data_IF_688741679389
#
_entry.id   IF_688741679389
#
_cell.length_a   1.000
_cell.length_b   1.000
_cell.length_c   1.000
_cell.angle_alpha   90.00
_cell.angle_beta   90.00
_cell.angle_gamma   90.00
#
_symmetry.space_group_name_H-M   'P 1'
#
loop_
_entity.id
_entity.type
_entity.pdbx_description
1 polymer ?
#
# COMPACT_ATOMS: atom_id res chain seq x y z
N UNK A 1 7.09 -4.10 -25.00
CA UNK A 1 6.08 -5.73 -24.46
C UNK A 1 6.42 -6.10 -23.08
N UNK A 2 7.19 -5.61 -22.37
CA UNK A 2 7.61 -5.97 -21.02
C UNK A 2 6.54 -4.77 -20.03
N UNK A 3 5.88 -5.37 -19.02
CA UNK A 3 5.17 -4.61 -17.83
C UNK A 3 5.65 -4.96 -16.43
N UNK A 4 5.68 -4.27 -15.77
CA UNK A 4 5.67 -4.20 -14.64
C UNK A 4 5.23 -5.07 -13.60
N UNK A 5 5.81 -6.60 -13.17
CA UNK A 5 5.54 -7.55 -12.74
C UNK A 5 5.60 -8.49 -13.09
N UNK A 6 5.99 -8.65 -14.37
CA UNK A 6 5.88 -9.71 -15.43
C UNK A 6 7.29 -10.24 -14.64
N UNK A 7 6.80 -11.87 -14.94
CA UNK A 7 8.00 -12.87 -14.09
C UNK A 7 8.48 -13.27 -15.72
N UNK A 8 9.76 -13.44 -15.87
CA UNK A 8 10.47 -13.51 -17.18
C UNK A 8 11.48 -15.14 -16.84
N UNK A 9 11.75 -15.39 -17.92
CA UNK A 9 13.03 -16.38 -17.75
C UNK A 9 14.11 -15.94 -18.66
N UNK A 10 15.12 -15.53 -18.25
CA UNK A 10 17.05 -15.29 -18.77
C UNK A 10 17.61 -16.31 -19.07
N UNK A 11 18.11 -15.93 -19.85
CA UNK A 11 19.31 -16.85 -20.41
C UNK A 11 20.03 -17.69 -19.54
N UNK A 12 20.08 -18.87 -20.00
CA UNK A 12 20.58 -19.72 -18.03
C UNK A 12 19.80 -20.48 -17.82
N UNK A 13 18.42 -20.30 -17.74
CA UNK A 13 17.36 -20.61 -16.86
C UNK A 13 16.72 -19.70 -15.68
N UNK A 14 18.14 -18.56 -15.73
CA UNK A 14 17.11 -17.75 -14.29
C UNK A 14 15.92 -16.75 -14.08
N UNK A 15 15.43 -17.26 -13.27
CA UNK A 15 13.83 -16.61 -13.10
C UNK A 15 13.94 -15.03 -12.62
N UNK A 16 13.37 -13.98 -13.14
CA UNK A 16 13.25 -12.86 -12.56
C UNK A 16 12.38 -12.27 -12.72
N UNK A 17 12.25 -10.98 -11.98
CA UNK A 17 10.72 -9.96 -12.43
C UNK A 17 11.26 -8.74 -12.96
N UNK A 18 10.32 -8.36 -13.22
CA UNK A 18 10.12 -7.17 -13.79
C UNK A 18 9.61 -5.71 -13.34
N UNK A 19 10.37 -5.18 -11.98
CA UNK A 19 10.04 -4.09 -11.51
C UNK A 19 9.94 -2.62 -12.16
N UNK A 20 10.38 -1.85 -13.66
CA UNK A 20 10.36 -0.88 -13.89
C UNK A 20 10.23 -1.29 -15.28
N UNK A 21 9.65 -0.42 -16.10
CA UNK A 21 9.97 -0.49 -17.55
C UNK A 21 10.04 1.10 -18.25
N UNK A 22 11.22 1.37 -18.77
CA UNK A 22 11.67 2.59 -19.09
C UNK A 22 11.87 2.38 -20.65
N UNK A 23 11.79 3.66 -21.53
CA UNK A 23 11.98 3.60 -22.86
C UNK A 23 13.38 2.81 -22.92
N UNK A 24 13.49 1.80 -23.54
CA UNK A 24 14.91 0.73 -23.95
C UNK A 24 15.74 0.44 -22.75
N UNK A 25 15.03 0.19 -21.41
CA UNK A 25 15.66 -0.24 -20.34
C UNK A 25 14.64 -1.31 -19.59
N UNK A 26 14.89 -2.03 -18.92
CA UNK A 26 13.76 -3.31 -18.32
C UNK A 26 14.98 -3.33 -16.96
N UNK A 27 14.17 -2.85 -15.64
CA UNK A 27 14.92 -2.97 -14.66
C UNK A 27 14.24 -4.49 -14.13
N UNK A 28 15.04 -5.53 -13.70
CA UNK A 28 14.48 -6.72 -13.16
C UNK A 28 15.58 -7.42 -12.16
N UNK A 29 14.97 -8.34 -11.26
CA UNK A 29 15.59 -8.46 -10.12
C UNK A 29 15.24 -10.32 -9.84
N UNK A 30 16.47 -10.87 -9.06
CA UNK A 30 15.64 -11.97 -8.87
C UNK A 30 15.25 -12.27 -7.55
N UNK A 31 15.29 -13.65 -7.38
CA UNK A 31 14.12 -14.26 -6.11
C UNK A 31 14.64 -13.35 -4.70
N UNK A 32 15.80 -12.90 -4.95
CA UNK A 32 16.72 -12.33 -3.77
C UNK A 32 16.76 -10.35 -3.77
N UNK A 33 15.69 -10.15 -4.96
CA UNK A 33 15.78 -8.58 -4.99
C UNK A 33 16.93 -8.16 -5.31
N UNK A 34 17.75 -8.82 -5.80
CA UNK A 34 19.31 -8.52 -6.94
C UNK A 34 19.13 -8.18 -7.92
N UNK A 35 19.32 -6.52 -8.76
CA UNK A 35 19.41 -6.60 -10.09
C UNK A 35 20.29 -7.57 -10.73
N UNK A 36 19.58 -8.09 -11.89
CA UNK A 36 20.27 -8.76 -12.98
C UNK A 36 20.14 -8.47 -14.12
N UNK A 37 21.26 -9.11 -15.04
CA UNK A 37 21.12 -8.49 -16.49
C UNK A 37 21.10 -10.38 -17.43
N UNK A 38 21.13 -10.17 -18.00
CA UNK A 38 21.12 -11.36 -19.04
C UNK A 38 19.92 -10.62 -20.48
N UNK A 39 20.08 -12.03 -21.71
CA UNK A 39 19.46 -12.12 -22.55
C UNK A 39 18.02 -12.69 -22.30
N UNK A 40 17.26 -12.29 -22.78
CA UNK A 40 15.59 -12.79 -22.33
C UNK A 40 15.36 -13.99 -22.99
N UNK A 41 14.20 -14.57 -22.92
CA UNK A 41 13.39 -15.70 -23.30
C UNK A 41 12.51 -15.52 -23.97
N UNK A 42 11.87 -15.83 -22.33
CA UNK A 42 10.15 -15.69 -22.50
C UNK A 42 9.69 -14.84 -21.19
N UNK A 43 8.49 -14.66 -21.73
CA UNK A 43 7.39 -14.17 -20.28
C UNK A 43 6.84 -15.73 -19.48
N UNK A 44 7.21 -15.81 -18.39
CA UNK A 44 6.41 -17.13 -17.91
C UNK A 44 5.23 -16.60 -17.32
N UNK A 45 4.99 -15.23 -16.72
CA UNK A 45 4.02 -14.85 -16.29
C UNK A 45 3.90 -13.49 -16.20
N UNK A 46 2.58 -13.07 -17.16
CA UNK A 46 2.30 -11.64 -16.79
C UNK A 46 2.45 -10.92 -15.72
N UNK A 47 2.41 -9.44 -15.50
CA UNK A 47 1.79 -8.93 -14.88
C UNK A 47 0.55 -8.17 -14.63
N UNK A 48 0.40 -8.21 -16.14
CA UNK A 48 -1.19 -7.58 -16.49
C UNK A 48 -2.04 -9.32 -16.42
N UNK A 49 -2.50 -9.23 -15.60
CA UNK A 49 -3.52 -10.46 -14.59
C UNK A 49 -4.79 -9.72 -14.99
N UNK A 50 -5.83 -10.25 -15.43
CA UNK A 50 -7.42 -9.94 -15.78
C UNK A 50 -7.93 -10.73 -14.37
N UNK A 51 -8.62 -10.36 -13.69
CA UNK A 51 -9.31 -10.12 -12.40
C UNK A 51 -10.87 -10.17 -12.52
N UNK A 52 -11.69 -10.94 -13.59
CA UNK A 52 -12.37 -10.49 -13.55
C UNK A 52 -13.95 -10.97 -12.69
N UNK A 53 -13.64 -11.46 -11.70
CA UNK A 53 -14.48 -12.06 -10.94
C UNK A 53 -14.47 -10.81 -9.61
N UNK A 54 -13.43 -9.89 -9.62
CA UNK A 54 -13.39 -8.54 -8.61
C UNK A 54 -14.19 -7.60 -9.07
N UNK A 55 -15.19 -7.29 -8.33
CA UNK A 55 -15.75 -6.34 -8.57
C UNK A 55 -15.22 -4.98 -8.59
N UNK A 56 -15.14 -3.92 -9.50
CA UNK A 56 -14.73 -2.47 -9.41
C UNK A 56 -15.81 -1.68 -9.01
N UNK A 57 -16.88 -1.89 -9.23
CA UNK A 57 -18.70 -0.96 -8.86
C UNK A 57 -19.63 -2.21 -8.98
N UNK A 58 -20.35 -1.71 -8.19
CA UNK A 58 -21.82 -2.30 -8.08
C UNK A 58 -22.63 -1.24 -8.00
N UNK A 59 -23.89 -1.25 -9.40
CA UNK A 59 -24.82 -0.12 -9.26
C UNK A 59 -26.41 -0.83 -9.53
N UNK A 60 -27.16 -0.81 -8.55
CA UNK A 60 -28.71 -1.22 -8.80
C UNK A 60 -29.56 -0.15 -9.49
N UNK A 61 -29.99 -0.35 -10.46
CA UNK A 61 -30.89 0.25 -11.16
C UNK A 61 -31.92 0.09 -11.59
N UNK A 62 -33.01 0.65 -11.81
CA UNK A 62 -34.62 0.52 -11.93
C UNK A 62 -33.97 0.67 -13.97
N UNK A 63 -33.62 0.90 -14.30
CA UNK A 63 -33.73 1.07 -16.07
C UNK A 63 -32.67 -0.05 -16.75
N UNK A 64 -32.93 -0.81 -17.73
CA UNK A 64 -31.66 -1.74 -17.82
C UNK A 64 -30.22 -1.18 -18.91
N UNK A 65 -29.13 -1.79 -17.88
CA UNK A 65 -28.20 -1.29 -18.38
C UNK A 65 -27.24 -1.27 -19.28
N UNK A 66 -28.16 -2.01 -20.18
CA UNK A 66 -27.29 -3.41 -21.21
C UNK A 66 -26.53 -2.00 -22.26
N UNK A 67 -27.39 -1.26 -22.41
CA UNK A 67 -27.01 -0.26 -23.79
C UNK A 67 -26.61 1.39 -23.43
N UNK A 68 -26.06 0.98 -21.55
CA UNK A 68 -25.62 2.09 -21.15
C UNK A 68 -24.16 1.83 -20.57
N UNK A 69 -23.86 0.71 -20.51
CA UNK A 69 -22.59 0.19 -20.33
C UNK A 69 -21.51 0.90 -21.13
N UNK A 70 -21.18 0.88 -22.77
CA UNK A 70 -20.80 0.88 -23.35
C UNK A 70 -20.13 2.92 -23.25
N UNK A 71 -21.33 4.02 -22.98
CA UNK A 71 -21.45 4.77 -22.93
C UNK A 71 -20.88 5.36 -21.39
N UNK A 72 -20.72 4.26 -20.62
CA UNK A 72 -20.59 4.18 -18.97
C UNK A 72 -21.78 5.31 -18.64
N UNK A 73 -22.75 5.41 -18.84
CA UNK A 73 -23.78 6.57 -18.77
C UNK A 73 -25.07 5.50 -17.49
N UNK A 74 -25.24 5.97 -16.39
CA UNK A 74 -26.47 4.95 -16.17
C UNK A 74 -27.44 6.02 -15.49
N UNK A 75 -28.84 5.56 -15.66
CA UNK A 75 -30.00 6.31 -15.46
C UNK A 75 -30.37 5.58 -14.10
N UNK A 76 -31.93 6.17 -13.66
CA UNK A 76 -32.58 5.63 -12.79
C UNK A 76 -31.66 4.92 -11.63
N UNK A 77 -30.87 5.15 -11.09
CA UNK A 77 -29.99 4.69 -10.16
C UNK A 77 -29.89 4.75 -8.79
N UNK A 78 -30.34 3.48 -8.33
CA UNK A 78 -31.25 3.74 -6.68
C UNK A 78 -30.01 3.33 -5.92
N UNK A 79 -28.84 2.83 -6.06
CA UNK A 79 -27.43 2.44 -4.93
C UNK A 79 -26.68 2.31 -6.10
N UNK A 80 -25.39 2.66 -5.68
CA UNK A 80 -24.36 2.46 -6.10
C UNK A 80 -22.71 2.36 -5.17
N UNK A 81 -22.09 1.60 -5.02
CA UNK A 81 -20.80 0.87 -4.25
C UNK A 81 -19.25 0.78 -5.27
N UNK A 82 -18.28 1.77 -5.23
CA UNK A 82 -17.32 1.17 -5.34
C UNK A 82 -15.72 0.65 -4.86
N UNK A 83 -14.89 0.20 -5.54
CA UNK A 83 -14.03 -0.31 -4.78
C UNK A 83 -12.72 0.48 -5.41
N UNK A 84 -11.56 0.83 -4.72
CA UNK A 84 -10.29 1.42 -5.06
C UNK A 84 -9.66 -0.04 -5.24
N UNK A 85 -8.29 -0.51 -6.03
CA UNK A 85 -7.37 -1.16 -5.66
C UNK A 85 -5.85 -0.72 -5.77
N UNK A 86 -5.44 -1.18 -5.03
CA UNK A 86 -3.59 -0.94 -4.97
C UNK A 86 -2.91 -1.93 -5.56
N UNK A 87 -2.13 -1.98 -6.18
CA UNK A 87 -1.03 -3.06 -6.31
C UNK A 87 0.25 -2.44 -5.68
N UNK A 88 0.60 -2.23 -4.65
CA UNK A 88 1.20 -1.92 -3.50
C UNK A 88 0.88 -1.21 -2.36
N UNK A 89 0.92 -2.19 -1.35
CA UNK A 89 0.48 -2.31 -0.10
C UNK A 89 1.97 -1.92 1.18
N UNK A 90 1.48 -1.20 2.38
CA UNK A 90 2.09 -1.83 3.55
C UNK A 90 1.78 -3.03 3.76
N UNK A 91 2.59 -3.60 4.64
CA UNK A 91 2.83 -4.77 5.66
C UNK A 91 3.15 -4.49 7.14
N UNK A 92 3.23 -5.27 7.92
CA UNK A 92 3.96 -4.95 9.44
C UNK A 92 5.33 -5.77 9.20
N UNK A 93 6.33 -5.19 10.07
CA UNK A 93 7.63 -5.31 10.09
C UNK A 93 7.83 -6.94 10.48
N UNK A 94 6.98 -7.59 10.97
CA UNK A 94 7.23 -8.95 12.56
C UNK A 94 7.70 -9.79 11.20
N UNK A 95 7.90 -9.76 10.15
CA UNK A 95 8.31 -11.02 9.26
C UNK A 95 9.73 -10.82 8.95
N UNK A 96 9.91 -9.04 8.75
CA UNK A 96 10.70 -8.94 8.04
C UNK A 96 12.40 -8.23 8.71
N UNK A 97 12.27 -7.70 9.97
CA UNK A 97 12.97 -7.40 11.16
C UNK A 97 14.34 -8.23 11.29
N UNK A 98 13.84 -9.45 11.74
CA UNK A 98 15.02 -10.52 11.71
C UNK A 98 15.62 -11.09 10.52
N UNK A 99 17.34 -10.33 10.00
CA UNK A 99 18.14 -10.92 9.47
C UNK A 99 17.51 -12.21 9.03
N UNK A 100 16.77 -12.67 8.45
CA UNK A 100 16.35 -14.01 7.44
C UNK A 100 15.70 -13.76 6.28
N UNK A 101 15.05 -12.40 6.21
CA UNK A 101 14.51 -12.10 4.62
C UNK A 101 15.69 -12.14 4.00
N UNK A 102 15.95 -12.60 3.20
CA UNK A 102 16.91 -13.07 2.15
C UNK A 102 16.84 -12.36 0.91
N UNK A 103 15.28 -11.94 0.73
CA UNK A 103 14.95 -10.77 -0.25
C UNK A 103 14.79 -9.20 0.28
N UNK A 104 14.62 -8.73 -0.94
CA UNK A 104 13.90 -7.34 -1.30
C UNK A 104 12.80 -7.09 -2.04
N UNK A 105 12.86 -8.65 -3.08
CA UNK A 105 12.01 -8.74 -3.97
C UNK A 105 10.14 -8.03 -3.32
N UNK A 106 9.18 -7.10 -4.04
CA UNK A 106 8.70 -7.08 -3.69
C UNK A 106 7.15 -8.21 -3.95
N UNK A 107 7.17 -8.66 -5.02
CA UNK A 107 6.70 -9.89 -5.81
C UNK A 107 6.47 -10.77 -4.84
N UNK A 108 7.89 -11.28 -4.49
CA UNK A 108 8.46 -12.16 -3.17
C UNK A 108 7.91 -12.24 -2.22
N UNK A 109 8.17 -10.90 -1.44
CA UNK A 109 7.12 -10.51 -0.37
C UNK A 109 5.74 -9.86 -0.05
N UNK A 110 5.27 -10.58 -1.47
CA UNK A 110 3.84 -10.49 -1.29
C UNK A 110 3.05 -8.85 -0.51
N UNK A 111 4.17 -8.12 -1.32
CA UNK A 111 4.03 -6.49 -1.33
C UNK A 111 3.36 -5.42 -2.38
N UNK A 112 3.95 -6.70 -2.91
CA UNK A 112 2.94 -6.00 -5.15
C UNK A 112 3.07 -7.32 -5.65
N UNK A 113 2.23 -7.26 -6.60
CA UNK A 113 2.00 -8.20 -8.14
C UNK A 113 0.44 -8.50 -7.60
N UNK A 114 -0.84 -8.50 -7.17
CA UNK A 114 -1.86 -8.63 -6.30
C UNK A 114 -2.24 -7.66 -6.36
N UNK A 115 -3.41 -7.27 -7.10
CA UNK A 115 -4.43 -5.89 -7.05
C UNK A 115 -5.23 -6.48 -5.54
N UNK A 116 -5.26 -5.50 -4.32
CA UNK A 116 -6.42 -5.61 -3.39
C UNK A 116 -7.11 -4.46 -2.77
N UNK A 117 -8.08 -4.90 -2.71
CA UNK A 117 -9.27 -3.51 -2.06
C UNK A 117 -8.82 -2.72 -0.87
N UNK A 118 -8.24 -1.11 -1.58
CA UNK A 118 -8.05 -0.47 -0.78
C UNK A 118 -8.72 0.53 0.07
N UNK A 119 -9.86 0.72 -0.36
CA UNK A 119 -10.74 1.92 -0.26
C UNK A 119 -12.43 1.30 -0.86
N UNK A 120 -13.56 1.29 0.20
CA UNK A 120 -14.81 1.09 -0.07
C UNK A 120 -15.22 2.23 -0.25
N UNK A 121 -16.17 2.90 -1.10
CA UNK A 121 -17.14 3.93 -1.47
C UNK A 121 -18.63 3.47 -1.70
N UNK A 122 -18.98 4.91 -1.25
CA UNK A 122 -20.32 4.99 -1.63
C UNK A 122 -21.25 6.18 -1.59
N UNK A 123 -21.94 6.02 -3.13
CA UNK A 123 -22.32 6.89 -3.55
C UNK A 123 -23.00 8.14 -2.74
N UNK A 124 -22.56 9.49 -2.62
CA UNK A 124 -23.97 10.42 -1.47
C UNK A 124 -24.63 11.54 -2.63
N UNK A 125 -25.66 11.17 -3.08
CA UNK A 125 -26.86 12.14 -3.23
C UNK A 125 -27.55 12.43 -2.73
N UNK A 126 -28.32 13.22 -3.64
CA UNK A 126 -29.77 13.42 -2.93
C UNK A 126 -31.08 12.26 -3.58
N UNK A 127 -31.97 12.12 -3.03
CA UNK A 127 -33.01 10.91 -3.46
C UNK A 127 -34.29 12.01 -4.10
N UNK A 128 -34.97 10.99 -4.85
CA UNK A 128 -36.10 11.98 -5.71
C UNK A 128 -37.26 11.31 -5.02
N UNK A 129 -37.97 11.96 -4.28
CA UNK A 129 -39.46 11.41 -3.68
C UNK A 129 -40.79 12.74 -4.50
N UNK A 130 -41.64 11.65 -4.64
CA UNK A 130 -43.11 12.33 -5.04
C UNK A 130 -43.99 12.15 -4.40
N UNK A 131 -44.85 13.23 -4.35
CA UNK A 131 -46.12 12.86 -3.85
C UNK A 131 -47.20 12.32 -4.74
N UNK A 132 -47.97 10.45 -4.41
CA UNK A 132 -48.55 10.03 -5.43
C UNK A 132 -49.93 9.82 -4.75
N UNK A 133 -51.17 9.22 -4.99
CA UNK A 133 -52.23 9.48 -3.83
C UNK A 133 -52.38 9.61 -3.09
N UNK A 134 -51.76 11.06 -2.34
CA UNK A 134 -51.17 11.19 -0.79
C UNK A 134 -50.67 10.82 -0.19
N UNK A 135 -49.92 9.87 -1.17
CA UNK A 135 -48.98 8.07 -0.21
C UNK A 135 -47.23 8.73 -1.29
N UNK A 136 -46.45 8.14 -0.63
CA UNK A 136 -45.32 8.27 -1.27
C UNK A 136 -45.00 7.31 -2.94
N UNK A 137 -44.40 7.62 -3.68
CA UNK A 137 -44.48 6.28 -4.96
C UNK A 137 -43.63 5.62 -4.86
N UNK A 138 -43.84 4.34 -4.40
CA UNK A 138 -42.50 3.41 -4.14
C UNK A 138 -42.26 2.52 -5.22
N UNK A 139 -42.87 2.53 -6.57
CA UNK A 139 -42.35 2.17 -7.84
C UNK A 139 -41.55 3.08 -8.40
N UNK A 140 -41.43 4.39 -8.27
CA UNK A 140 -40.66 5.31 -9.29
C UNK A 140 -39.48 6.04 -7.68
N UNK A 141 -40.04 6.25 -7.04
CA UNK A 141 -39.19 7.53 -5.61
C UNK A 141 -38.08 6.18 -5.42
N UNK A 142 -36.82 7.01 -4.74
CA UNK A 142 -35.85 6.52 -4.62
C UNK A 142 -34.34 6.57 -5.13
N UNK A 143 -34.18 6.72 -6.24
CA UNK A 143 -33.59 7.38 -7.50
C UNK A 143 -32.96 8.05 -7.22
N UNK A 144 -31.29 8.20 -7.36
CA UNK A 144 -30.24 9.43 -6.98
C UNK A 144 -30.83 10.77 -7.95
N UNK A 145 -31.04 11.77 -7.26
CA UNK A 145 -31.29 13.27 -8.22
C UNK A 145 -30.34 13.41 -9.32
N UNK A 146 -29.16 12.64 -9.10
CA UNK A 146 -27.80 12.57 -10.46
C UNK A 146 -26.84 11.69 -10.03
N UNK A 147 -26.38 11.13 -10.89
CA UNK A 147 -25.37 9.96 -10.43
C UNK A 147 -24.31 10.33 -11.22
N UNK A 148 -23.35 10.10 -10.60
CA UNK A 148 -21.38 10.08 -11.23
C UNK A 148 -20.70 8.89 -11.54
N UNK A 149 -20.40 8.13 -12.29
CA UNK A 149 -19.53 6.32 -12.26
C UNK A 149 -18.43 7.21 -11.26
N UNK A 150 -18.22 6.49 -10.48
CA UNK A 150 -16.85 6.22 -10.16
C UNK A 150 -15.67 6.09 -11.33
N UNK A 151 -15.55 5.04 -11.60
CA UNK A 151 -14.81 4.78 -12.92
C UNK A 151 -15.75 5.55 -13.86
N UNK A 152 -14.93 6.21 -14.27
CA UNK A 152 -15.27 7.18 -15.79
C UNK A 152 -14.68 6.87 -17.26
N UNK A 153 -14.81 6.90 -17.83
CA UNK A 153 -14.00 6.34 -18.89
C UNK A 153 -14.76 7.87 -19.80
N UNK A 154 -13.24 7.81 -20.10
CA UNK A 154 -13.10 9.75 -20.77
C UNK A 154 -12.20 9.13 -22.08
N UNK A 155 -12.61 9.78 -23.39
CA UNK A 155 -11.49 9.61 -24.35
C UNK A 155 -10.69 8.11 -24.25
N UNK A 156 -11.45 7.15 -24.34
CA UNK A 156 -11.21 5.68 -24.19
C UNK A 156 -10.30 5.32 -22.93
N UNK A 157 -10.27 6.17 -21.87
CA UNK A 157 -9.16 6.05 -20.98
C UNK A 157 -10.08 5.63 -19.32
N UNK A 158 -10.04 4.86 -18.55
CA UNK A 158 -10.64 4.87 -17.25
C UNK A 158 -10.08 5.78 -16.68
N UNK A 159 -10.57 6.71 -15.59
CA UNK A 159 -10.15 7.24 -14.42
C UNK A 159 -10.98 7.14 -13.69
N UNK A 160 -10.80 7.71 -12.00
CA UNK A 160 -11.13 7.91 -11.20
C UNK A 160 -11.88 9.05 -10.79
N UNK A 161 -13.34 9.14 -10.68
CA UNK A 161 -13.79 10.33 -10.43
C UNK A 161 -14.39 10.56 -9.21
N UNK A 162 -14.19 11.00 -7.80
CA UNK A 162 -14.46 10.90 -6.36
C UNK A 162 -15.80 11.75 -6.28
N UNK A 163 -15.93 12.35 -6.93
CA UNK A 163 -17.38 13.52 -6.99
C UNK A 163 -18.43 12.88 -5.99
N UNK A 164 -18.77 13.23 -5.51
CA UNK A 164 -20.10 13.01 -4.98
C UNK A 164 -19.97 11.08 -4.12
N UNK A 165 -18.73 10.98 -4.09
CA UNK A 165 -18.28 9.47 -3.53
C UNK A 165 -17.71 9.67 -1.91
N UNK A 166 -18.38 9.11 -0.76
CA UNK A 166 -17.60 9.10 -0.09
C UNK A 166 -17.08 8.15 0.51
N UNK A 167 -15.52 7.83 0.95
CA UNK A 167 -15.06 6.47 1.44
C UNK A 167 -15.79 5.96 3.03
N UNK A 168 -15.93 4.91 3.14
CA UNK A 168 -16.71 3.88 4.09
C UNK A 168 -15.93 3.26 4.95
N UNK A 169 -14.83 2.66 4.22
CA UNK A 169 -13.61 2.00 4.71
C UNK A 169 -12.16 2.25 4.18
N UNK A 170 -11.42 1.85 4.78
CA UNK A 170 -9.98 1.86 4.22
C UNK A 170 -8.74 1.45 4.66
N UNK A 171 -8.38 0.18 3.86
CA UNK A 171 -7.41 -1.16 5.04
C UNK A 171 -6.22 -0.18 4.50
N UNK A 172 -5.77 -0.35 6.02
CA UNK A 172 -4.09 0.76 6.18
C UNK A 172 -3.22 -0.37 6.11
N UNK A 173 -3.19 -1.44 6.28
CA UNK A 173 -2.16 -2.85 6.67
C UNK A 173 -2.93 -4.20 6.12
N UNK A 174 -1.89 -4.80 4.99
CA UNK A 174 -2.20 -5.93 4.27
C UNK A 174 -1.04 -7.05 5.09
N UNK A 175 -1.20 -8.30 5.39
CA UNK A 175 -0.54 -9.60 5.48
C UNK A 175 0.40 -9.80 4.47
N UNK A 176 1.68 -10.03 4.72
CA UNK A 176 1.98 -10.63 2.70
C UNK A 176 1.35 -11.69 2.06
N UNK A 177 -0.01 -12.30 2.47
CA UNK A 177 -0.68 -13.14 2.12
C UNK A 177 -2.08 -12.80 1.58
N UNK A 178 -2.29 -11.58 2.28
CA UNK A 178 -3.49 -10.63 1.32
C UNK A 178 -4.79 -10.57 2.16
N UNK A 179 -4.57 -10.85 3.34
CA UNK A 179 -5.62 -10.56 4.90
C UNK A 179 -5.68 -8.71 5.20
N UNK A 180 -6.45 -8.54 5.64
CA UNK A 180 -6.17 -6.88 6.08
C UNK A 180 -6.00 -7.34 7.71
N UNK A 181 -4.88 -6.54 7.97
CA UNK A 181 -4.85 -6.92 9.51
C UNK A 181 -5.35 -5.28 10.17
N UNK A 182 -5.71 -3.81 9.42
CA UNK A 182 -5.51 -3.26 10.20
C UNK A 182 -6.62 -2.34 8.72
N UNK A 183 -7.97 -2.30 9.29
CA UNK A 183 -8.48 -0.93 8.50
C UNK A 183 -9.27 0.10 9.66
N UNK A 184 -9.61 1.53 8.98
CA UNK A 184 -10.04 2.28 9.51
C UNK A 184 -11.30 2.63 8.46
N UNK A 185 -12.14 3.19 9.63
CA UNK A 185 -13.93 3.69 8.91
C UNK A 185 -13.20 4.88 8.15
N UNK A 186 -14.62 6.09 8.02
CA UNK A 186 -15.04 7.20 6.95
C UNK A 186 -14.95 8.38 8.56
N UNK A 187 -14.86 8.07 9.91
CA UNK A 187 -14.61 8.31 11.16
C UNK A 187 -13.29 8.59 11.56
N UNK A 188 -12.80 7.53 10.78
CA UNK A 188 -11.24 7.64 11.06
C UNK A 188 -10.92 6.92 12.65
N UNK A 189 -11.70 5.54 13.08
CA UNK A 189 -11.69 4.89 14.37
C UNK A 189 -11.11 3.41 13.53
N UNK A 190 -10.57 3.13 14.28
CA UNK A 190 -9.44 1.86 13.44
C UNK A 190 -10.02 0.38 14.24
N UNK A 191 -9.85 -0.61 13.48
CA UNK A 191 -10.13 -2.05 13.89
C UNK A 191 -9.00 -2.60 13.28
N UNK A 192 -8.71 -3.79 13.53
CA UNK A 192 -7.44 -4.46 13.95
C UNK A 192 -7.74 -6.00 14.07
N UNK A 193 -6.99 -7.02 12.93
CA UNK A 193 -6.71 -8.42 13.16
C UNK A 193 -5.42 -8.56 13.02
N UNK A 194 -5.66 -10.08 13.89
CA UNK A 194 -4.41 -10.80 14.14
C UNK A 194 -4.44 -12.32 13.86
N UNK A 195 -3.60 -12.40 12.71
CA UNK A 195 -3.72 -14.39 12.07
C UNK A 195 -2.45 -15.05 12.86
N UNK A 196 -3.32 -16.47 12.40
CA UNK A 196 -2.45 -16.85 12.97
C UNK A 196 -2.82 -19.13 12.16
N UNK A 197 -2.10 -19.71 12.82
CA UNK A 197 -2.41 -21.19 11.80
C UNK A 197 -1.74 -20.97 10.45
N UNK A 198 -0.53 -20.27 10.09
CA UNK A 198 -0.15 -19.91 9.13
C UNK A 198 -0.59 -19.11 8.16
N UNK A 199 -1.03 -17.76 9.22
CA UNK A 199 -1.85 -16.86 8.14
C UNK A 199 -2.96 -17.07 7.73
N UNK A 200 -3.84 -18.04 7.84
CA UNK A 200 -5.19 -18.90 7.45
C UNK A 200 -6.20 -18.61 8.16
N UNK A 201 -6.07 -18.50 9.89
CA UNK A 201 -7.52 -17.85 10.73
C UNK A 201 -7.02 -16.62 11.30
N UNK A 202 -8.28 -15.94 11.28
CA UNK A 202 -8.18 -14.47 12.44
C UNK A 202 -8.11 -15.72 13.92
N UNK A 203 -7.05 -14.61 14.73
CA UNK A 203 -6.82 -15.51 15.89
C UNK A 203 -7.97 -14.62 16.88
N UNK A 204 -7.99 -12.71 16.63
CA UNK A 204 -8.67 -12.26 17.52
C UNK A 204 -8.56 -10.72 16.79
N UNK A 205 -9.66 -10.35 16.95
CA UNK A 205 -9.97 -8.74 16.41
C UNK A 205 -10.61 -7.96 17.41
N UNK A 206 -9.80 -6.60 17.64
CA UNK A 206 -10.25 -5.41 17.58
C UNK A 206 -10.71 -4.56 17.32
N UNK A 207 -11.63 -3.65 18.53
CA UNK A 207 -12.27 -2.68 17.45
C UNK A 207 -11.73 -1.43 18.41
N UNK A 208 -11.78 -0.65 17.43
CA UNK A 208 -11.08 1.27 18.06
C UNK A 208 -10.10 1.07 18.39
N UNK A 209 -9.00 0.09 17.65
CA UNK A 209 -7.38 -0.24 18.43
C UNK A 209 -6.81 -0.25 16.65
N UNK A 210 -5.47 0.23 16.67
CA UNK A 210 -4.86 0.07 15.80
C UNK A 210 -4.18 -1.69 15.87
N UNK A 211 -3.56 -2.12 14.72
CA UNK A 211 -2.98 -3.56 15.13
C UNK A 211 -1.73 -3.20 15.72
N UNK A 212 -0.72 -2.10 15.82
CA UNK A 212 0.33 -2.62 16.95
C UNK A 212 -0.02 -2.23 18.29
N UNK A 213 -1.26 -2.11 18.52
CA UNK A 213 -1.50 -1.43 19.76
C UNK A 213 -2.47 -2.94 20.17
N UNK A 214 -2.59 -4.14 19.49
CA UNK A 214 -3.24 -5.29 19.58
C UNK A 214 -2.06 -6.60 19.97
N UNK A 215 -2.02 -6.86 20.29
CA UNK A 215 -1.55 -8.52 21.10
C UNK A 215 -2.50 -9.66 21.51
N UNK A 216 -2.35 -10.80 20.87
CA UNK A 216 -3.13 -12.03 21.25
C UNK A 216 -2.13 -13.26 21.30
N UNK A 217 -2.41 -13.86 21.89
CA UNK A 217 -1.97 -15.51 21.94
C UNK A 217 -2.81 -16.56 22.71
N UNK A 218 -2.94 -17.69 21.87
CA UNK A 218 -3.38 -18.49 22.53
C UNK A 218 -2.61 -19.86 22.80
N UNK A 219 -1.25 -19.57 22.63
CA UNK A 219 -0.43 -20.53 22.63
C UNK A 219 -0.48 -21.98 22.06
N UNK A 220 -1.40 -21.92 21.08
CA UNK A 220 -1.44 -23.11 19.83
C UNK A 220 -0.85 -23.24 19.11
N UNK A 221 -0.84 -22.31 18.11
CA UNK A 221 0.28 -22.19 16.86
C UNK A 221 1.44 -21.98 17.14
N UNK A 222 2.04 -22.48 17.96
CA UNK A 222 3.64 -22.27 17.67
C UNK A 222 4.38 -23.22 17.23
N UNK A 223 4.06 -24.28 16.65
CA UNK A 223 4.35 -25.49 15.85
C UNK A 223 4.04 -24.71 14.32
N UNK A 224 3.42 -23.76 13.95
CA UNK A 224 3.11 -23.01 12.79
C UNK A 224 4.46 -21.96 12.59
N UNK A 225 5.39 -21.98 12.35
CA UNK A 225 6.55 -21.27 11.97
C UNK A 225 6.65 -20.39 10.74
N UNK A 226 5.60 -19.25 10.12
CA UNK A 226 5.56 -18.08 9.07
C UNK A 226 5.87 -17.03 10.24
N UNK A 227 6.94 -16.47 10.05
CA UNK A 227 7.82 -15.45 10.60
C UNK A 227 6.58 -13.70 10.64
N UNK A 228 5.22 -14.23 9.93
CA UNK A 228 4.14 -13.05 9.91
C UNK A 228 3.21 -13.87 11.02
N UNK A 229 3.23 -14.58 11.72
CA UNK A 229 2.27 -15.52 12.84
C UNK A 229 3.43 -15.01 14.35
N UNK A 230 3.77 -14.07 14.25
CA UNK A 230 5.22 -13.14 15.34
C UNK A 230 4.53 -12.14 16.23
N UNK A 231 3.23 -11.91 15.87
CA UNK A 231 2.91 -10.36 16.52
C UNK A 231 1.91 -10.76 17.92
N UNK A 232 2.90 -10.59 18.76
CA UNK A 232 3.59 -10.49 20.34
C UNK A 232 3.13 -11.91 20.63
N UNK A 233 3.94 -12.99 20.04
CA UNK A 233 4.24 -14.02 20.66
C UNK A 233 5.28 -14.27 21.45
N UNK A 234 4.73 -15.25 22.25
CA UNK A 234 6.18 -15.60 23.45
C UNK A 234 7.16 -17.00 22.75
N UNK A 235 7.59 -16.54 21.17
CA UNK A 235 8.38 -17.38 21.19
C UNK A 235 10.17 -17.71 21.95
N UNK A 236 10.46 -16.76 22.74
CA UNK A 236 11.52 -16.62 23.19
C UNK A 236 11.23 -17.47 24.69
N UNK A 237 10.23 -18.07 24.27
CA UNK A 237 9.44 -18.31 25.99
C UNK A 237 9.04 -20.07 25.89
N UNK A 238 9.30 -20.28 24.34
CA UNK A 238 8.42 -22.12 24.40
C UNK A 238 8.68 -23.24 25.09
N UNK A 239 9.60 -23.25 26.01
CA UNK A 239 10.15 -23.60 27.28
C UNK A 239 9.04 -24.01 28.28
N UNK A 240 8.74 -22.33 28.29
CA UNK A 240 7.55 -22.24 29.50
C UNK A 240 5.99 -22.57 28.98
N UNK A 241 6.10 -23.10 27.58
CA UNK A 241 4.86 -23.31 27.05
C UNK A 241 4.40 -25.20 27.25
N UNK A 242 3.52 -25.15 27.96
CA UNK A 242 2.62 -26.75 28.64
C UNK A 242 1.54 -27.12 28.21
N UNK A 243 1.28 -28.14 28.19
CA UNK A 243 -0.02 -29.23 27.89
C UNK A 243 -0.88 -29.58 29.33
N UNK A 244 -0.07 -29.39 30.28
CA UNK A 244 -0.63 -29.71 31.75
C UNK A 244 -1.70 -29.27 32.01
N UNK A 245 -1.58 -28.35 31.88
CA UNK A 245 -3.10 -27.42 32.19
C UNK A 245 -3.46 -26.07 31.33
N UNK A 246 -4.57 -26.04 30.53
CA UNK A 246 -5.04 -25.20 29.79
C UNK A 246 -6.27 -24.75 30.31
N UNK A 247 -6.56 -22.83 29.47
CA UNK A 247 -7.79 -22.37 29.67
C UNK A 247 -8.69 -22.95 28.22
N UNK A 248 -8.24 -22.44 27.24
CA UNK A 248 -8.14 -22.52 25.81
C UNK A 248 -7.38 -23.78 24.93
N UNK A 249 -8.38 -24.63 24.59
CA UNK A 249 -7.58 -25.62 23.70
C UNK A 249 -6.73 -26.50 24.58
N UNK A 250 -5.11 -26.72 24.30
CA UNK A 250 -4.28 -27.94 24.73
C UNK A 250 -3.01 -27.05 25.31
N UNK A 251 -2.09 -26.01 25.42
CA UNK A 251 -1.45 -25.26 25.62
C UNK A 251 -1.63 -24.37 26.21
N UNK A 252 -0.42 -24.04 27.32
CA UNK A 252 -0.76 -22.99 27.73
C UNK A 252 0.64 -22.43 28.61
N UNK A 253 0.79 -20.64 29.21
CA UNK A 253 2.08 -20.38 29.26
C UNK A 253 2.48 -21.31 31.11
N UNK A 254 3.26 -21.75 31.52
CA UNK A 254 3.83 -21.41 32.95
C UNK A 254 4.62 -20.80 33.55
N UNK A 255 4.31 -20.26 34.80
CA UNK A 255 4.85 -18.93 35.28
C UNK A 255 5.45 -19.50 36.50
N UNK A 256 6.96 -20.02 37.07
CA UNK A 256 6.73 -20.35 38.04
C UNK A 256 7.11 -19.21 39.29
N UNK A 257 6.94 -19.24 40.43
CA UNK A 257 7.77 -17.95 41.50
C UNK A 257 8.86 -17.74 41.36
N UNK A 258 9.04 -16.39 41.47
CA UNK A 258 10.69 -16.03 41.57
C UNK A 258 10.94 -15.96 40.02
N UNK A 259 10.55 -16.67 38.97
CA UNK A 259 11.00 -16.24 37.37
C UNK A 259 9.66 -15.74 36.65
N UNK A 260 9.62 -14.53 36.39
CA UNK A 260 8.57 -14.01 35.50
C UNK A 260 9.14 -14.57 34.26
N UNK A 261 8.11 -14.67 33.65
CA UNK A 261 8.29 -14.66 31.83
C UNK A 261 7.91 -13.15 31.49
N UNK A 262 8.68 -12.79 30.36
CA UNK A 262 8.56 -11.04 29.65
C UNK A 262 8.82 -11.52 28.63
N UNK A 263 7.77 -10.30 27.64
CA UNK A 263 8.11 -10.14 26.27
C UNK A 263 8.54 -8.80 26.07
N UNK A 264 8.95 -8.35 24.99
CA UNK A 264 9.59 -7.23 24.44
C UNK A 264 9.45 -6.99 22.91
N UNK A 265 9.20 -6.07 22.96
CA UNK A 265 8.58 -6.35 21.32
C UNK A 265 8.68 -5.14 21.10
N UNK A 266 10.00 -4.66 19.60
CA UNK A 266 9.79 -3.56 18.91
C UNK A 266 8.67 -3.29 18.12
N UNK A 267 7.95 -2.19 18.20
CA UNK A 267 6.97 -2.27 17.00
C UNK A 267 7.68 -1.56 16.16
N UNK A 268 8.21 -1.96 14.93
CA UNK A 268 8.93 -1.33 13.93
C UNK A 268 7.29 -0.77 12.50
N UNK A 269 7.49 0.23 11.91
CA UNK A 269 7.05 0.62 10.69
C UNK A 269 7.67 0.63 9.99
N UNK A 270 7.01 -0.75 8.97
CA UNK A 270 7.35 -1.53 7.77
C UNK A 270 6.76 -0.12 6.96
N UNK A 271 7.59 0.91 6.66
CA UNK A 271 7.33 1.57 5.19
C UNK A 271 7.01 0.96 4.13
N UNK A 272 6.37 0.68 3.06
CA UNK A 272 6.68 -0.22 2.44
C UNK A 272 8.17 0.57 1.35
N UNK A 273 8.28 -0.51 0.69
CA UNK A 273 9.97 0.01 -0.02
C UNK A 273 9.80 0.40 -1.07
N UNK A 274 8.34 1.25 -1.56
CA UNK A 274 8.06 2.50 -2.90
C UNK A 274 8.44 3.59 -2.03
N UNK A 275 9.10 3.97 -0.50
CA UNK A 275 9.72 4.82 -0.47
C UNK A 275 11.26 4.70 -0.56
N UNK A 276 12.04 4.08 -1.44
CA UNK A 276 13.09 4.35 -1.28
C UNK A 276 13.71 5.38 -2.46
N UNK A 277 13.33 6.11 -2.54
CA UNK A 277 13.82 7.57 -2.81
C UNK A 277 14.85 7.42 -2.50
N UNK A 278 16.24 7.79 -3.40
CA UNK A 278 17.94 7.82 -2.59
C UNK A 278 17.80 9.35 -3.49
N UNK A 279 19.16 10.70 -2.60
CA UNK A 279 19.15 11.63 -2.60
C UNK A 279 21.26 11.51 -3.14
N UNK A 280 21.13 11.95 -4.21
CA UNK A 280 22.51 11.67 -4.78
C UNK A 280 22.84 13.48 -4.72
N UNK A 281 23.57 14.04 -4.20
CA UNK A 281 23.98 15.03 -3.99
C UNK A 281 25.27 15.33 -4.34
N UNK A 282 25.38 15.70 -6.26
CA UNK A 282 27.07 16.40 -6.61
C UNK A 282 26.72 17.92 -6.32
N UNK A 283 28.12 18.11 -6.22
CA UNK A 283 28.53 19.56 -5.84
C UNK A 283 29.59 20.01 -6.99
N UNK A 284 29.10 20.60 -7.73
CA UNK A 284 29.73 21.45 -9.29
C UNK A 284 30.90 22.59 -8.67
N UNK A 285 32.16 22.24 -8.99
CA UNK A 285 33.17 23.12 -8.95
C UNK A 285 32.80 24.64 -9.13
N UNK A 286 31.56 25.14 -9.55
CA UNK A 286 31.12 26.56 -9.34
C UNK A 286 29.93 27.34 -8.43
N UNK A 287 30.05 26.30 -7.23
CA UNK A 287 29.25 26.44 -6.38
C UNK A 287 27.65 25.67 -6.34
N UNK A 288 27.38 25.51 -7.50
CA UNK A 288 26.16 24.69 -7.57
C UNK A 288 25.94 23.41 -7.03
N UNK A 289 24.73 23.13 -6.80
CA UNK A 289 24.56 21.69 -6.27
C UNK A 289 23.42 21.13 -6.89
N UNK A 290 23.54 20.02 -7.62
CA UNK A 290 23.35 18.77 -8.97
C UNK A 290 22.37 17.97 -7.49
N UNK A 291 21.55 18.12 -7.22
CA UNK A 291 20.57 16.55 -6.61
C UNK A 291 19.72 15.44 -7.54
N UNK A 292 20.11 14.27 -7.88
CA UNK A 292 19.82 13.43 -8.28
C UNK A 292 18.67 12.36 -7.65
N UNK A 293 17.78 12.13 -8.06
CA UNK A 293 16.94 11.69 -7.16
C UNK A 293 16.60 10.12 -7.91
N UNK A 294 16.90 8.42 -7.03
CA UNK A 294 17.14 7.70 -7.95
C UNK A 294 16.10 6.93 -6.88
N UNK A 295 15.15 5.45 -7.53
CA UNK A 295 14.58 5.24 -6.88
C UNK A 295 13.01 5.44 -6.60
N UNK A 296 12.20 5.19 -6.29
CA UNK A 296 10.49 5.58 -6.33
C UNK A 296 10.04 5.57 -7.86
N UNK A 297 8.88 6.06 -8.16
CA UNK A 297 7.76 5.92 -9.16
C UNK A 297 7.85 7.46 -9.96
N UNK A 298 9.05 7.82 -10.97
CA UNK A 298 8.46 8.74 -11.57
C UNK A 298 6.92 9.38 -12.17
N UNK A 299 6.56 10.40 -12.54
CA UNK A 299 7.01 11.94 -12.11
C UNK A 299 7.40 12.55 -10.62
N UNK A 300 8.41 12.93 -10.33
CA UNK A 300 8.56 13.49 -8.82
C UNK A 300 7.88 15.02 -8.71
N UNK A 301 7.19 15.14 -7.70
CA UNK A 301 7.16 16.40 -6.83
C UNK A 301 8.03 16.65 -5.89
N UNK A 302 7.96 18.56 -6.23
CA UNK A 302 9.25 18.43 -5.12
C UNK A 302 8.46 19.86 -4.27
N UNK A 303 8.44 20.09 -3.08
CA UNK A 303 8.35 21.14 -2.08
C UNK A 303 9.85 21.14 -1.40
N UNK A 304 9.69 22.47 -1.12
CA UNK A 304 11.19 23.04 -0.44
C UNK A 304 10.83 24.07 0.34
N UNK A 305 11.55 24.32 1.53
CA UNK A 305 11.89 25.20 2.60
C UNK A 305 13.35 25.41 3.02
N UNK A 306 13.50 26.51 2.95
CA UNK A 306 15.13 27.27 3.40
C UNK A 306 14.86 28.05 4.87
N UNK A 307 15.53 27.76 5.85
CA UNK A 307 15.84 28.89 6.67
C UNK A 307 16.93 29.91 6.31
N UNK A 308 17.11 30.97 6.82
CA UNK A 308 17.85 31.86 7.27
C UNK A 308 18.91 32.03 5.90
N UNK A 309 18.28 32.07 4.72
CA UNK A 309 18.33 32.43 3.19
C UNK A 309 17.33 32.35 2.21
N UNK A 310 18.15 32.96 1.11
CA UNK A 310 17.29 33.30 -0.69
C UNK A 310 18.15 32.34 -1.08
N UNK A 311 17.30 31.11 -1.37
CA UNK A 311 17.84 30.46 -2.51
C UNK A 311 16.73 30.65 -3.98
N UNK A 312 17.89 30.37 -5.12
CA UNK A 312 17.04 30.11 -6.51
C UNK A 312 17.59 28.45 -6.40
N UNK A 313 15.83 27.93 -6.51
CA UNK A 313 15.75 26.82 -6.48
C UNK A 313 15.32 26.44 -8.39
N UNK A 314 15.43 25.62 -9.03
CA UNK A 314 15.05 25.40 -10.37
C UNK A 314 14.82 24.04 -10.42
N UNK A 315 13.48 23.50 -10.79
CA UNK A 315 13.50 22.05 -10.72
C UNK A 315 13.41 21.52 -12.58
N UNK A 316 14.40 20.54 -12.91
CA UNK A 316 14.29 20.15 -14.29
C UNK A 316 13.78 18.10 -14.21
N UNK A 317 12.95 17.68 -15.11
CA UNK A 317 12.83 16.25 -14.84
C UNK A 317 13.96 15.26 -13.86
N UNK A 318 13.62 15.38 -13.12
CA UNK A 318 14.52 14.12 -12.00
C UNK A 318 15.60 14.78 -11.37
N UNK A 319 16.13 16.44 -11.65
CA UNK A 319 16.91 16.86 -10.94
C UNK A 319 16.74 18.50 -10.56
N UNK A 320 17.39 18.89 -9.27
CA UNK A 320 17.08 19.78 -8.54
C UNK A 320 18.61 20.66 -8.44
N UNK A 321 18.29 21.50 -8.93
CA UNK A 321 19.05 22.43 -9.02
C UNK A 321 19.63 23.39 -8.22
N UNK A 322 20.66 23.84 -7.16
CA UNK A 322 20.38 24.94 -5.95
C UNK A 322 21.78 26.03 -6.44
N UNK A 323 21.53 27.30 -6.36
CA UNK A 323 22.72 28.29 -6.40
C UNK A 323 22.59 28.71 -5.03
N UNK A 324 23.57 28.88 -4.28
CA UNK A 324 23.99 29.18 -3.19
C UNK A 324 24.34 31.21 -3.14
N UNK A 325 23.59 31.98 -2.13
CA UNK A 325 24.67 33.29 -1.94
C UNK A 325 24.79 33.39 -0.46
N UNK A 326 26.44 32.96 -0.68
CA UNK A 326 26.99 33.25 0.46
C UNK A 326 26.99 32.83 1.77
N UNK A 327 25.68 32.23 2.27
CA UNK A 327 25.21 31.97 4.23
C UNK A 327 25.07 30.22 4.02
N UNK A 328 25.45 30.10 5.49
CA UNK A 328 25.17 28.37 5.73
C UNK A 328 23.90 28.39 6.20
N UNK A 329 23.00 27.71 5.05
CA UNK A 329 21.13 27.81 5.13
C UNK A 329 21.18 25.78 5.71
N UNK A 330 19.98 26.19 6.10
CA UNK A 330 18.98 25.02 6.40
C UNK A 330 17.84 24.50 5.34
N UNK A 331 18.74 23.98 4.43
CA UNK A 331 17.57 23.15 3.21
C UNK A 331 16.90 22.31 3.20
N UNK A 332 15.45 22.02 3.76
CA UNK A 332 14.44 20.57 3.44
C UNK A 332 13.98 20.81 2.01
N UNK A 333 14.26 19.53 1.70
CA UNK A 333 13.35 18.85 1.08
C UNK A 333 12.62 18.09 0.86
N UNK A 334 11.55 18.17 0.58
CA UNK A 334 10.28 17.10 0.25
C UNK A 334 10.21 16.63 -0.94
N UNK A 335 10.15 15.21 -1.21
CA UNK A 335 10.29 14.47 -2.60
C UNK A 335 8.70 13.51 -2.82
N UNK A 336 7.84 14.10 -3.38
CA UNK A 336 6.76 13.07 -3.86
C UNK A 336 7.15 12.61 -4.94
N UNK A 337 6.49 11.19 -4.82
CA UNK A 337 6.30 10.29 -6.14
C UNK A 337 5.14 10.07 -6.93
N UNK A 338 4.75 9.57 -8.05
CA UNK A 338 3.67 9.19 -8.73
C UNK A 338 2.36 8.90 -7.59
N UNK A 339 2.83 8.29 -7.13
CA UNK A 339 2.03 6.98 -5.93
C UNK A 339 1.95 7.78 -4.61
N UNK A 340 2.08 9.13 -4.97
CA UNK A 340 2.13 9.89 -3.18
C UNK A 340 3.30 9.38 -2.17
N UNK A 341 4.20 9.09 -2.65
CA UNK A 341 5.36 8.70 -1.15
C UNK A 341 6.06 9.72 -1.13
N UNK A 342 5.55 10.23 0.02
CA UNK A 342 6.86 11.46 0.71
C UNK A 342 8.19 11.02 1.58
N UNK A 343 8.87 11.68 0.73
CA UNK A 343 10.19 11.60 1.58
C UNK A 343 11.20 12.94 1.50
N UNK A 344 11.54 13.15 3.10
CA UNK A 344 11.63 14.31 3.15
C UNK A 344 13.15 14.00 3.75
N UNK A 345 14.10 15.10 3.01
CA UNK A 345 15.68 15.27 3.01
C UNK A 345 15.83 16.55 3.88
N UNK A 346 16.41 16.47 5.18
CA UNK A 346 16.37 17.52 6.31
C UNK A 346 18.44 17.64 6.11
N UNK A 347 18.54 18.79 6.85
CA UNK A 347 20.13 19.24 6.54
C UNK A 347 21.33 18.34 5.86
N UNK A 348 20.80 19.11 4.55
CA UNK A 348 21.63 18.99 3.11
C UNK A 348 22.82 20.24 3.16
N UNK A 349 23.67 19.42 3.84
CA UNK A 349 25.13 20.56 4.11
C UNK A 349 25.52 21.06 2.61
N UNK A 350 25.26 22.75 2.26
CA UNK A 350 25.48 23.20 1.54
C UNK A 350 26.63 23.22 2.08
N UNK A 351 28.35 23.44 1.08
CA UNK A 351 29.49 23.52 1.09
C UNK A 351 29.55 25.41 1.31
N UNK A 352 30.15 25.71 1.84
CA UNK A 352 30.48 27.91 1.58
C UNK A 352 31.58 28.03 0.35
N UNK A 353 30.99 28.47 -0.80
CA UNK A 353 31.50 28.85 -1.62
C UNK A 353 32.72 30.41 -1.32
N UNK A 354 33.65 30.73 -1.69
CA UNK A 354 33.82 32.17 -1.27
C UNK A 354 33.59 32.91 -2.33
#
# INVERSE_FOLDING_TARGET
>A
YFAEGDEIALTGGVKAWVISVSPGIVNIVDHAGLAVSGGFIKILRSGYRNQESVPMATITSLSNPLASITSNNYDQVLQAQSMEYTNGWRTFCDCFSSVAVNTTNPYILGTKGMYKNKKSYLYLAGRTQSNFDNNTNTRKDGVFTSYTPFYRLTGGIWGIDSRNWTYTSEVTEFSPFGAELENKDALGRYSAATYGYNQAFPTAVAANARYKNVGFDNFEDYDFSVCADNHFKFRNNTNNITTTQSHSGSKSIKVIAGTPVNMTKQLLVCEPLSCSIYLDVNVQNNGRLTMHFSGGVAPYTFEWTSTNCDLAVAFNDGYVFVDQKMVPCDFTLTVTDKNNCKKIFSNIQLPAYP
#
